data_IF_491099442620
#
_entry.id   IF_491099442620
#
_cell.length_a   1.000
_cell.length_b   1.000
_cell.length_c   1.000
_cell.angle_alpha   90.00
_cell.angle_beta   90.00
_cell.angle_gamma   90.00
#
_symmetry.space_group_name_H-M   'P 1'
#
loop_
_entity.id
_entity.type
_entity.pdbx_description
1 polymer ?
#
# COMPACT_ATOMS: atom_id res chain seq x y z
N UNK A 1 25.20 22.50 -33.30
CA UNK A 1 26.61 22.25 -32.79
C UNK A 1 26.42 22.75 -31.25
N UNK A 2 26.52 24.44 -30.59
CA UNK A 2 27.09 25.22 -29.77
C UNK A 2 26.54 24.97 -28.84
N UNK A 3 24.94 24.84 -28.98
CA UNK A 3 23.31 24.52 -27.84
C UNK A 3 23.45 23.16 -27.02
N UNK A 4 23.70 22.32 -27.92
CA UNK A 4 23.39 21.04 -27.49
C UNK A 4 24.41 20.40 -26.36
N UNK A 5 25.92 21.04 -27.03
CA UNK A 5 26.78 20.69 -25.95
C UNK A 5 26.95 21.36 -24.63
N UNK A 6 26.52 22.68 -24.67
CA UNK A 6 26.14 23.75 -23.19
C UNK A 6 24.90 23.24 -22.50
N UNK A 7 23.99 22.40 -23.22
CA UNK A 7 22.98 21.89 -22.40
C UNK A 7 23.67 20.77 -21.77
N UNK A 8 24.33 19.85 -22.44
CA UNK A 8 24.78 18.86 -21.25
C UNK A 8 25.90 19.15 -20.34
N UNK A 9 26.57 20.15 -20.64
CA UNK A 9 27.64 20.94 -19.77
C UNK A 9 26.75 21.19 -18.38
N UNK A 10 25.54 21.53 -18.48
CA UNK A 10 24.38 22.25 -17.68
C UNK A 10 24.12 21.14 -16.76
N UNK A 11 24.03 20.21 -17.43
CA UNK A 11 23.48 19.17 -17.01
C UNK A 11 24.09 18.23 -16.56
N UNK A 12 25.06 18.18 -16.83
CA UNK A 12 25.92 17.32 -15.79
C UNK A 12 26.98 18.11 -14.94
N UNK A 13 26.66 19.40 -14.44
CA UNK A 13 27.15 20.18 -13.87
C UNK A 13 25.86 20.10 -12.68
N UNK A 14 25.04 20.15 -13.54
CA UNK A 14 24.16 19.83 -12.01
C UNK A 14 23.39 18.77 -11.72
N UNK A 15 23.13 17.80 -12.42
CA UNK A 15 23.60 16.47 -11.71
C UNK A 15 24.35 15.72 -10.53
N UNK A 16 25.84 16.48 -11.18
CA UNK A 16 27.07 16.59 -10.28
C UNK A 16 26.99 17.65 -9.01
N UNK A 17 26.77 18.87 -9.25
CA UNK A 17 26.08 19.51 -7.60
C UNK A 17 24.74 18.61 -7.08
N UNK A 18 24.10 18.21 -7.94
CA UNK A 18 22.83 17.34 -7.21
C UNK A 18 23.11 16.34 -6.60
N UNK A 19 24.10 15.34 -6.96
CA UNK A 19 24.79 13.84 -6.57
C UNK A 19 25.72 15.32 -5.39
N UNK A 20 26.45 16.04 -5.44
CA UNK A 20 27.19 16.58 -4.07
C UNK A 20 26.75 17.10 -3.76
N UNK A 21 25.45 17.75 -3.55
CA UNK A 21 24.20 18.20 -2.38
C UNK A 21 23.42 17.02 -1.65
N UNK A 22 23.50 16.26 -2.32
CA UNK A 22 22.57 14.93 -2.10
C UNK A 22 23.63 14.30 -0.99
N UNK A 23 24.87 14.23 -1.37
CA UNK A 23 25.85 13.21 -0.19
C UNK A 23 26.97 14.14 0.51
N UNK A 24 26.46 15.59 0.73
CA UNK A 24 26.71 16.61 2.07
C UNK A 24 25.81 15.92 3.04
N UNK A 25 26.34 16.08 4.28
CA UNK A 25 25.79 15.54 5.56
C UNK A 25 24.99 16.95 5.42
N UNK A 26 23.56 16.94 6.16
CA UNK A 26 23.05 18.14 6.43
C UNK A 26 23.43 17.91 8.08
N UNK A 27 23.46 19.94 8.31
CA UNK A 27 24.22 20.06 9.47
C UNK A 27 23.12 19.59 10.74
N UNK A 28 21.87 18.85 10.13
CA UNK A 28 20.98 18.06 11.04
C UNK A 28 21.29 16.28 10.86
N UNK A 29 21.77 16.12 9.69
CA UNK A 29 22.46 14.71 9.79
C UNK A 29 23.60 14.77 10.85
N UNK A 30 24.36 15.49 11.11
CA UNK A 30 25.65 15.10 12.26
C UNK A 30 25.33 15.59 13.39
N UNK A 31 23.96 16.79 13.61
CA UNK A 31 23.83 16.99 14.96
C UNK A 31 22.83 15.59 14.95
N UNK A 32 21.91 14.88 14.33
CA UNK A 32 21.27 13.27 14.88
C UNK A 32 22.63 12.47 15.09
N UNK A 33 23.35 12.28 13.98
CA UNK A 33 24.51 11.26 15.08
C UNK A 33 25.29 11.28 16.01
N UNK A 34 25.07 12.81 16.45
CA UNK A 34 25.66 13.46 17.54
C UNK A 34 25.16 12.64 18.82
N UNK A 35 22.84 13.32 18.66
CA UNK A 35 22.54 12.60 18.96
C UNK A 35 22.82 11.26 19.23
N UNK A 36 22.35 10.50 18.84
CA UNK A 36 22.59 9.20 18.70
C UNK A 36 23.66 8.46 19.34
N UNK A 37 24.47 9.57 19.28
CA UNK A 37 26.30 9.15 20.52
C UNK A 37 26.07 9.13 21.67
N UNK A 38 25.17 10.45 21.55
CA UNK A 38 25.14 10.95 23.34
C UNK A 38 24.01 10.28 23.89
N UNK A 39 22.93 9.77 23.31
CA UNK A 39 21.94 8.53 23.74
C UNK A 39 23.03 7.50 24.37
N UNK A 40 23.89 7.30 23.42
CA UNK A 40 24.70 5.80 23.90
C UNK A 40 25.36 5.49 25.24
N UNK A 41 25.94 7.40 25.70
CA UNK A 41 26.60 7.78 26.48
C UNK A 41 25.83 7.49 27.70
N UNK A 42 24.46 7.95 27.53
CA UNK A 42 23.16 7.91 28.86
C UNK A 42 22.84 6.55 29.03
N UNK A 43 23.99 5.93 30.53
CA UNK A 43 23.50 4.42 31.21
C UNK A 43 22.55 4.32 31.20
N UNK A 44 21.13 4.78 31.85
CA UNK A 44 20.15 4.77 31.86
C UNK A 44 19.34 4.44 30.58
N UNK A 45 19.69 4.89 29.16
CA UNK A 45 19.02 4.50 28.04
C UNK A 45 19.28 3.29 27.41
N UNK A 46 21.29 2.96 27.79
CA UNK A 46 21.52 0.93 27.31
C UNK A 46 20.89 0.51 27.79
N UNK A 47 20.58 0.82 29.25
CA UNK A 47 19.99 -0.17 30.08
C UNK A 47 18.17 -0.58 29.80
N UNK A 48 17.62 0.56 29.44
CA UNK A 48 16.27 0.56 28.32
C UNK A 48 16.53 -0.45 27.84
N UNK A 49 16.94 -0.73 26.70
CA UNK A 49 16.85 -1.11 25.32
C UNK A 49 17.58 -2.37 25.82
N UNK A 50 18.76 -2.62 26.82
CA UNK A 50 18.86 -4.02 27.09
C UNK A 50 18.07 -4.23 27.73
N UNK A 51 16.96 -4.07 28.83
CA UNK A 51 15.57 -4.62 29.44
C UNK A 51 14.97 -4.82 28.17
N UNK A 52 14.67 -3.90 27.26
CA UNK A 52 13.80 -4.37 26.02
C UNK A 52 14.02 -5.74 25.24
N UNK A 53 14.86 -5.58 25.17
CA UNK A 53 15.37 -6.86 23.66
C UNK A 53 15.92 -7.59 24.76
N UNK A 54 16.29 -7.84 26.07
CA UNK A 54 16.73 -9.13 26.82
C UNK A 54 15.05 -9.57 27.41
N UNK A 55 13.82 -8.83 27.71
CA UNK A 55 12.90 -9.26 28.30
C UNK A 55 11.79 -8.90 27.04
N UNK A 56 12.13 -9.05 25.80
CA UNK A 56 11.40 -9.33 24.64
C UNK A 56 10.08 -8.27 24.56
N UNK A 57 10.05 -7.17 25.05
CA UNK A 57 8.89 -6.35 25.84
C UNK A 57 8.06 -6.01 24.79
N UNK A 58 8.70 -5.99 23.33
CA UNK A 58 7.82 -5.75 21.72
C UNK A 58 7.00 -7.36 21.35
N UNK A 59 7.75 -8.35 22.16
CA UNK A 59 6.94 -9.51 21.78
C UNK A 59 5.64 -9.97 22.53
N UNK A 60 5.54 -9.21 24.00
CA UNK A 60 4.67 -9.31 24.82
C UNK A 60 3.34 -8.52 24.34
N UNK A 61 3.99 -7.38 23.99
CA UNK A 61 2.91 -6.07 23.49
C UNK A 61 2.25 -7.15 21.95
N UNK A 62 2.81 -7.78 21.41
CA UNK A 62 2.20 -8.16 20.29
C UNK A 62 1.25 -9.53 20.55
N UNK A 63 1.94 -10.66 21.44
CA UNK A 63 0.68 -10.94 22.46
C UNK A 63 -0.35 -10.77 23.17
N UNK A 64 -0.34 -9.75 23.83
CA UNK A 64 -1.06 -9.06 24.59
C UNK A 64 -2.03 -8.94 23.46
N UNK A 65 -2.11 -7.99 22.49
CA UNK A 65 -3.22 -7.82 21.42
C UNK A 65 -3.99 -8.75 20.25
N UNK A 66 -2.76 -10.40 20.58
CA UNK A 66 -3.58 -10.98 19.81
C UNK A 66 -4.31 -11.73 20.72
N UNK A 67 -3.81 -11.71 22.18
CA UNK A 67 -5.14 -12.20 23.24
C UNK A 67 -6.15 -11.31 23.46
N UNK A 68 -6.19 -10.17 23.21
CA UNK A 68 -7.12 -9.59 23.16
C UNK A 68 -8.38 -9.34 22.14
N UNK A 69 -7.70 -9.87 20.37
CA UNK A 69 -8.65 -10.17 19.41
C UNK A 69 -9.45 -11.93 19.73
N UNK A 70 -8.56 -12.36 20.95
CA UNK A 70 -9.00 -13.63 21.21
C UNK A 70 -10.20 -13.62 21.85
N UNK A 71 -10.14 -12.87 22.47
CA UNK A 71 -11.40 -12.94 23.46
C UNK A 71 -12.62 -11.58 23.33
N UNK A 72 -12.13 -11.09 22.00
CA UNK A 72 -13.34 -10.24 20.98
C UNK A 72 -13.74 -11.18 20.83
N UNK A 73 -15.57 -10.76 20.24
CA UNK A 73 -16.56 -11.23 19.48
C UNK A 73 -15.96 -11.69 18.19
N UNK A 74 -16.33 -12.98 17.94
CA UNK A 74 -16.04 -13.22 16.47
C UNK A 74 -16.86 -12.30 15.29
N UNK A 75 -16.61 -12.09 14.15
CA UNK A 75 -17.44 -11.18 13.12
C UNK A 75 -17.21 -12.44 11.61
N UNK A 76 -17.99 -13.69 12.43
CA UNK A 76 -18.63 -14.30 11.86
C UNK A 76 -20.22 -14.73 11.24
N UNK A 77 -20.16 -14.58 9.51
CA UNK A 77 -21.76 -14.59 9.47
C UNK A 77 -21.84 -16.63 9.17
N UNK A 78 -23.05 -17.00 9.77
CA UNK A 78 -23.08 -18.53 9.41
C UNK A 78 -23.47 -18.79 8.17
N UNK A 79 -23.05 -18.64 6.87
CA UNK A 79 -23.34 -19.17 6.18
C UNK A 79 -23.42 -20.84 5.87
N UNK A 80 -25.20 -21.29 5.24
CA UNK A 80 -25.56 -20.87 4.08
C UNK A 80 -26.57 -19.87 4.77
N UNK A 81 -26.75 -20.19 6.18
CA UNK A 81 -28.23 -19.65 6.89
C UNK A 81 -28.40 -18.12 6.85
N UNK A 82 -27.51 -17.48 6.61
CA UNK A 82 -27.18 -15.77 6.81
C UNK A 82 -26.43 -15.59 5.54
N UNK A 83 -26.81 -14.56 4.97
CA UNK A 83 -26.06 -14.17 3.83
C UNK A 83 -25.45 -12.11 4.17
N UNK A 84 -24.44 -12.29 3.95
CA UNK A 84 -24.04 -10.62 3.69
C UNK A 84 -24.88 -9.59 2.90
N UNK A 85 -24.56 -8.10 3.48
CA UNK A 85 -25.49 -7.11 2.95
C UNK A 85 -25.11 -7.23 1.40
N UNK A 86 -25.62 -7.50 0.01
CA UNK A 86 -25.39 -7.14 -1.12
C UNK A 86 -25.94 -5.45 -1.14
N UNK A 87 -25.20 -4.67 -1.95
CA UNK A 87 -25.71 -3.93 -2.69
C UNK A 87 -26.70 -3.75 -3.90
N UNK A 88 -27.43 -3.17 -4.40
CA UNK A 88 -27.99 -3.09 -5.56
C UNK A 88 -27.58 -2.60 -6.44
N UNK A 89 -26.33 -2.48 -6.68
CA UNK A 89 -25.20 -2.76 -8.23
C UNK A 89 -24.17 -3.71 -8.19
N UNK A 90 -24.58 -4.71 -7.27
CA UNK A 90 -24.04 -5.93 -7.81
C UNK A 90 -23.96 -6.80 -8.31
N UNK A 91 -22.68 -6.62 -9.22
CA UNK A 91 -22.41 -7.61 -10.56
C UNK A 91 -22.24 -9.01 -10.33
N UNK A 92 -23.18 -9.76 -10.09
CA UNK A 92 -23.24 -11.12 -10.24
C UNK A 92 -23.43 -12.09 -11.73
N UNK A 93 -23.84 -13.24 -11.65
CA UNK A 93 -24.31 -14.05 -13.04
C UNK A 93 -24.98 -12.62 -13.92
N UNK A 94 -24.48 -12.55 -15.32
CA UNK A 94 -25.41 -12.35 -16.41
C UNK A 94 -26.25 -12.46 -17.14
N UNK A 95 -27.86 -12.08 -17.05
CA UNK A 95 -28.34 -12.19 -17.38
C UNK A 95 -29.52 -11.34 -18.31
N UNK A 96 -29.86 -11.77 -19.44
CA UNK A 96 -30.20 -11.25 -20.52
C UNK A 96 -31.79 -10.95 -20.25
N UNK A 97 -32.56 -9.66 -20.45
CA UNK A 97 -33.87 -9.15 -20.09
C UNK A 97 -34.69 -9.53 -20.55
N UNK A 98 -35.71 -9.84 -21.29
CA UNK A 98 -37.18 -9.74 -21.86
C UNK A 98 -37.92 -8.41 -21.55
N UNK A 99 -38.46 -7.67 -22.51
CA UNK A 99 -39.76 -7.04 -22.08
C UNK A 99 -40.77 -7.46 -21.99
N UNK A 100 -41.63 -6.47 -21.45
CA UNK A 100 -43.06 -7.34 -20.56
C UNK A 100 -44.23 -8.08 -21.53
N UNK A 101 -43.88 -7.69 -23.10
CA UNK A 101 -44.06 -8.34 -24.14
C UNK A 101 -43.91 -9.71 -24.32
N UNK A 102 -42.45 -10.28 -23.70
CA UNK A 102 -41.94 -11.33 -24.21
C UNK A 102 -40.89 -11.37 -25.26
N UNK A 103 -40.56 -10.05 -25.43
CA UNK A 103 -39.56 -10.39 -26.52
C UNK A 103 -38.20 -9.98 -26.10
N UNK A 104 -37.09 -10.42 -26.64
CA UNK A 104 -36.01 -10.61 -26.12
C UNK A 104 -35.18 -8.71 -26.07
N UNK A 105 -34.61 -8.17 -25.16
CA UNK A 105 -34.36 -6.81 -25.14
C UNK A 105 -32.99 -6.85 -26.43
N UNK A 106 -32.07 -7.97 -26.36
CA UNK A 106 -31.13 -7.79 -27.53
C UNK A 106 -31.13 -7.75 -28.98
N UNK A 107 -30.89 -6.58 -29.30
CA UNK A 107 -31.06 -6.60 -30.93
C UNK A 107 -29.92 -6.53 -31.92
N UNK A 108 -28.73 -7.52 -30.98
CA UNK A 108 -27.72 -7.96 -32.35
C UNK A 108 -26.57 -6.93 -32.47
N UNK A 109 -26.53 -6.31 -31.28
CA UNK A 109 -26.00 -4.60 -31.92
C UNK A 109 -24.87 -4.89 -31.87
N UNK A 110 -24.20 -6.03 -31.25
CA UNK A 110 -22.13 -6.01 -30.76
C UNK A 110 -21.75 -4.87 -30.08
N UNK A 111 -22.08 -4.19 -29.11
CA UNK A 111 -21.90 -3.47 -28.10
C UNK A 111 -21.28 -3.64 -27.23
N UNK A 112 -22.00 -5.42 -26.21
CA UNK A 112 -21.82 -5.81 -25.07
C UNK A 112 -20.58 -6.64 -25.30
N UNK A 113 -20.06 -6.86 -26.52
CA UNK A 113 -18.78 -7.48 -27.26
C UNK A 113 -17.76 -6.54 -26.84
N UNK A 114 -17.96 -5.88 -27.80
CA UNK A 114 -16.84 -4.32 -27.73
C UNK A 114 -16.23 -3.60 -26.41
N UNK A 115 -17.52 -3.72 -25.70
CA UNK A 115 -17.39 -3.44 -24.26
C UNK A 115 -16.45 -3.98 -23.52
N UNK A 116 -16.13 -5.36 -23.52
CA UNK A 116 -15.91 -6.55 -22.62
C UNK A 116 -14.14 -5.81 -22.46
N UNK A 117 -13.91 -5.07 -21.95
CA UNK A 117 -12.50 -5.21 -21.30
C UNK A 117 -11.10 -6.55 -21.17
N UNK A 118 -11.61 -7.79 -21.26
CA UNK A 118 -11.26 -9.09 -21.74
C UNK A 118 -11.52 -9.42 -22.90
N UNK A 119 -11.69 -8.83 -23.97
CA UNK A 119 -11.99 -9.38 -25.42
C UNK A 119 -10.58 -10.31 -25.70
N UNK A 120 -9.68 -10.03 -24.89
CA UNK A 120 -8.32 -10.97 -25.80
C UNK A 120 -8.27 -12.28 -25.24
N UNK A 121 -9.75 -12.74 -24.30
CA UNK A 121 -8.94 -13.83 -23.45
C UNK A 121 -10.40 -14.70 -24.13
N UNK A 122 -10.84 -14.65 -25.52
CA UNK A 122 -11.97 -15.35 -25.65
C UNK A 122 -11.53 -15.37 -27.85
N UNK A 123 -10.10 -14.88 -28.17
CA UNK A 123 -9.68 -15.80 -29.39
C UNK A 123 -8.36 -16.49 -28.53
#
# INVERSE_FOLDING_TARGET
GASSVAISIKYVLWFLWFLHVSTTPTTEDEEREQLAKEISKDWSSVFERSINTLFLTEMVRGLMLTLKYFFDKKVTINYPFEKGPLSPRFRGEHALRRYPTGEERCIACKLCEAVRVLFYLCN
#
